data_IF_984700457357
#
_entry.id   IF_984700457357
#
_cell.length_a   1.000
_cell.length_b   1.000
_cell.length_c   1.000
_cell.angle_alpha   90.00
_cell.angle_beta   90.00
_cell.angle_gamma   90.00
#
_symmetry.space_group_name_H-M   'P 1'
#
loop_
_entity.id
_entity.type
_entity.pdbx_description
1 polymer ?
#
# COMPACT_ATOMS: atom_id res chain seq x y z
N UNK A 1 17.56 57.77 -12.71
CA UNK A 1 17.58 58.84 -12.53
C UNK A 1 16.12 59.52 -12.08
N UNK A 2 15.69 59.07 -11.47
CA UNK A 2 14.18 59.47 -10.68
C UNK A 2 14.28 58.84 -8.90
N UNK A 3 15.49 59.66 -8.16
CA UNK A 3 15.45 59.40 -6.81
C UNK A 3 15.64 60.34 -6.12
N UNK A 4 15.42 61.79 -6.22
CA UNK A 4 15.96 62.61 -5.72
C UNK A 4 14.02 63.72 -5.72
N UNK A 5 12.81 62.97 -4.85
CA UNK A 5 11.78 64.06 -4.62
C UNK A 5 11.13 63.41 -3.86
N UNK A 6 12.05 62.40 -3.04
CA UNK A 6 10.87 61.59 -2.40
C UNK A 6 11.61 61.94 -0.41
N UNK A 7 12.37 62.35 -0.80
CA UNK A 7 13.00 62.72 0.61
C UNK A 7 13.56 64.27 0.66
N UNK A 8 12.28 65.08 0.58
CA UNK A 8 12.73 66.78 0.48
C UNK A 8 11.40 67.48 1.57
N UNK A 9 11.59 67.22 2.84
CA UNK A 9 10.34 68.33 3.28
C UNK A 9 8.81 67.11 3.83
N UNK A 10 9.03 67.25 5.03
CA UNK A 10 8.80 68.03 6.07
C UNK A 10 8.76 67.34 7.60
N UNK A 11 8.80 68.33 8.71
CA UNK A 11 8.71 67.98 9.87
C UNK A 11 7.31 68.16 10.37
N UNK A 12 6.57 67.03 10.98
CA UNK A 12 5.90 67.55 12.06
C UNK A 12 4.34 67.12 11.99
N UNK A 13 3.32 66.44 12.58
CA UNK A 13 2.45 66.68 13.33
C UNK A 13 0.80 65.76 12.47
N UNK A 14 0.87 64.87 13.21
CA UNK A 14 -0.82 63.95 13.52
C UNK A 14 -1.10 62.92 12.54
N UNK A 15 -1.80 61.82 12.95
CA UNK A 15 -2.28 61.12 12.21
C UNK A 15 -1.75 59.70 12.14
N UNK A 16 -2.21 58.48 13.16
CA UNK A 16 -2.20 57.77 12.49
C UNK A 16 -2.95 57.02 11.30
N UNK A 17 -2.04 56.76 10.33
CA UNK A 17 -2.30 56.55 9.31
C UNK A 17 -1.13 55.94 7.82
N UNK A 18 -0.25 56.05 8.00
CA UNK A 18 1.09 56.83 7.09
C UNK A 18 1.65 55.34 6.75
N UNK A 19 1.80 54.13 7.59
CA UNK A 19 2.46 53.40 7.49
C UNK A 19 2.16 52.34 6.88
N UNK A 20 0.91 51.80 7.27
CA UNK A 20 0.26 50.55 6.18
C UNK A 20 -0.19 50.58 4.89
N UNK A 21 -0.17 52.49 4.55
CA UNK A 21 -0.72 52.77 3.09
C UNK A 21 1.04 53.03 2.06
N UNK A 22 2.42 53.13 2.99
CA UNK A 22 3.93 52.87 1.98
C UNK A 22 3.99 51.77 2.10
N UNK A 23 3.45 50.54 3.09
CA UNK A 23 4.21 49.19 3.20
C UNK A 23 3.39 48.45 1.86
N UNK A 24 1.59 48.92 1.86
CA UNK A 24 1.08 48.47 0.69
C UNK A 24 1.65 49.22 -0.68
N UNK A 25 1.86 50.17 -0.94
CA UNK A 25 2.39 50.68 -2.28
C UNK A 25 3.35 49.90 -2.72
N UNK A 26 4.82 50.00 -1.74
CA UNK A 26 6.08 49.56 -1.95
C UNK A 26 5.18 47.51 -2.23
N UNK A 27 4.67 46.85 -1.75
CA UNK A 27 4.03 45.12 -2.16
C UNK A 27 3.70 45.45 -3.36
N UNK A 28 2.64 46.25 -3.88
CA UNK A 28 2.15 46.48 -5.02
C UNK A 28 2.99 46.45 -6.00
N UNK A 29 4.27 47.32 -6.06
CA UNK A 29 4.82 47.86 -6.57
C UNK A 29 6.06 46.87 -7.05
N UNK A 30 6.41 45.71 -5.88
CA UNK A 30 6.83 44.46 -6.26
C UNK A 30 6.17 43.49 -7.33
N UNK A 31 4.78 43.81 -7.14
CA UNK A 31 3.68 42.39 -7.87
C UNK A 31 3.82 42.78 -9.23
N UNK A 32 3.77 44.17 -9.54
CA UNK A 32 4.03 44.89 -10.97
C UNK A 32 5.16 44.04 -11.52
N UNK A 33 6.38 44.30 -11.04
CA UNK A 33 7.73 44.05 -11.81
C UNK A 33 7.68 42.57 -11.95
N UNK A 34 6.95 41.89 -10.74
CA UNK A 34 7.32 39.84 -11.13
C UNK A 34 6.06 39.57 -12.18
N UNK A 35 4.99 40.56 -12.18
CA UNK A 35 4.19 39.97 -13.63
C UNK A 35 4.44 40.56 -14.82
N UNK A 36 5.51 41.05 -15.50
CA UNK A 36 6.12 42.01 -16.34
C UNK A 36 7.12 41.49 -16.64
N UNK A 37 8.32 40.26 -15.91
CA UNK A 37 9.66 40.04 -16.40
C UNK A 37 9.79 38.58 -16.23
N UNK A 38 9.34 37.91 -17.18
CA UNK A 38 10.27 36.19 -17.32
C UNK A 38 11.98 36.43 -16.64
N UNK A 39 12.28 36.94 -16.78
CA UNK A 39 14.01 37.24 -16.82
C UNK A 39 14.45 38.29 -15.38
N UNK A 40 14.32 38.25 -14.53
CA UNK A 40 14.78 38.90 -13.20
C UNK A 40 15.91 38.54 -12.25
N UNK A 41 17.36 38.19 -12.52
CA UNK A 41 18.46 37.95 -11.81
C UNK A 41 18.34 38.81 -10.72
N UNK A 42 17.65 38.75 -9.37
CA UNK A 42 17.94 39.41 -8.43
C UNK A 42 19.17 39.17 -7.72
N UNK A 43 20.16 40.37 -7.66
CA UNK A 43 21.39 40.37 -7.06
C UNK A 43 21.66 40.45 -5.20
N UNK A 44 21.99 39.25 -5.12
CA UNK A 44 22.41 39.11 -3.38
C UNK A 44 22.33 40.25 -2.67
N UNK A 45 22.77 41.42 -3.05
CA UNK A 45 23.32 42.96 -2.00
C UNK A 45 21.77 43.61 -1.85
N UNK A 46 20.70 43.19 -3.22
CA UNK A 46 19.12 43.82 -3.04
C UNK A 46 18.50 42.86 -1.85
N UNK A 47 18.38 41.37 -1.76
CA UNK A 47 18.15 40.42 -1.34
C UNK A 47 18.50 40.30 0.54
N UNK A 48 19.66 40.89 0.59
CA UNK A 48 19.48 41.33 2.39
C UNK A 48 19.08 42.39 2.64
N UNK A 49 18.68 43.71 2.08
CA UNK A 49 17.86 44.84 2.12
C UNK A 49 16.46 44.29 2.35
N UNK A 50 15.93 43.27 1.24
CA UNK A 50 14.58 43.16 1.83
C UNK A 50 14.37 41.97 3.28
N UNK A 51 14.98 41.53 3.54
CA UNK A 51 15.31 40.46 4.89
C UNK A 51 15.33 41.61 5.65
N UNK A 52 16.06 42.41 5.79
CA UNK A 52 16.23 43.30 7.03
C UNK A 52 15.05 44.25 7.10
N UNK A 53 14.61 44.62 5.64
CA UNK A 53 13.11 45.56 6.27
C UNK A 53 11.84 44.52 6.77
N UNK A 54 11.89 43.52 6.04
CA UNK A 54 10.51 41.94 7.27
C UNK A 54 11.02 42.32 7.90
N UNK A 55 12.25 42.09 8.47
CA UNK A 55 12.74 41.54 9.99
C UNK A 55 12.31 42.85 11.13
N UNK A 56 12.66 43.75 10.37
CA UNK A 56 11.83 45.44 11.02
C UNK A 56 10.58 45.85 10.84
N UNK A 57 9.72 44.82 10.20
CA UNK A 57 8.48 45.08 9.78
C UNK A 57 7.78 44.03 10.99
N UNK A 58 8.34 42.83 10.89
CA UNK A 58 7.80 41.76 11.84
C UNK A 58 8.09 42.01 13.46
N UNK A 59 9.29 42.75 13.82
CA UNK A 59 9.39 43.19 15.13
C UNK A 59 8.92 44.22 15.48
N UNK A 60 8.55 45.57 14.78
CA UNK A 60 7.77 46.51 14.45
C UNK A 60 6.31 45.71 15.51
N UNK A 61 6.04 44.89 14.25
CA UNK A 61 4.44 44.55 15.05
C UNK A 61 4.23 43.63 16.15
N UNK A 62 5.01 42.78 16.41
CA UNK A 62 5.38 42.19 17.77
C UNK A 62 5.06 43.16 18.79
N UNK A 63 6.20 44.43 18.51
CA UNK A 63 6.20 45.57 19.96
C UNK A 63 4.61 46.57 19.88
N UNK A 64 3.94 46.09 18.85
CA UNK A 64 2.64 47.14 19.18
C UNK A 64 1.37 46.33 19.85
N UNK A 65 1.25 44.71 19.61
CA UNK A 65 0.93 43.37 20.02
C UNK A 65 -0.64 43.98 19.38
N UNK A 66 -0.39 44.07 18.01
CA UNK A 66 -1.91 44.25 17.01
C UNK A 66 -1.78 42.51 16.36
N UNK A 67 -3.13 42.25 15.84
CA UNK A 67 -3.69 40.68 15.27
C UNK A 67 -2.88 40.89 13.43
N UNK A 68 -2.18 40.50 13.52
CA UNK A 68 -1.94 40.32 11.93
C UNK A 68 -3.23 39.64 11.18
N UNK A 69 -3.83 40.64 10.62
CA UNK A 69 -4.54 40.16 9.43
C UNK A 69 -4.32 39.55 8.23
N UNK A 70 -5.50 38.45 7.62
CA UNK A 70 -5.45 37.80 6.49
C UNK A 70 -4.39 37.95 5.66
N UNK A 71 -4.13 38.87 5.12
CA UNK A 71 -3.31 39.39 4.22
C UNK A 71 -1.78 39.12 4.43
N UNK A 72 -1.44 39.53 6.03
CA UNK A 72 0.07 39.43 6.55
C UNK A 72 0.43 37.71 6.39
N UNK A 73 -0.27 36.98 7.08
CA UNK A 73 -0.68 35.41 6.80
C UNK A 73 0.03 34.78 5.04
N UNK A 74 -0.90 35.79 4.43
CA UNK A 74 -0.06 35.17 2.39
C UNK A 74 1.04 36.16 2.71
N UNK A 75 1.09 36.94 3.03
CA UNK A 75 2.88 37.49 3.08
C UNK A 75 3.85 36.53 3.52
N UNK A 76 3.56 35.54 4.75
CA UNK A 76 4.14 35.16 5.90
C UNK A 76 4.39 33.64 4.16
N UNK A 77 3.11 33.37 3.78
CA UNK A 77 2.86 31.89 2.77
C UNK A 77 3.65 32.34 1.87
N UNK A 78 4.22 33.63 0.74
CA UNK A 78 4.80 33.86 0.04
C UNK A 78 5.91 33.82 0.59
N UNK A 79 6.46 34.40 1.41
CA UNK A 79 7.70 34.50 1.85
C UNK A 79 8.58 33.04 1.87
N UNK A 80 7.58 32.43 2.92
CA UNK A 80 7.87 30.73 2.88
C UNK A 80 8.04 29.81 1.60
N UNK A 81 7.26 30.03 0.36
CA UNK A 81 7.10 29.51 -0.24
C UNK A 81 8.81 29.58 -1.97
N UNK A 82 8.97 31.42 -1.37
CA UNK A 82 10.01 31.74 -1.67
C UNK A 82 11.17 30.93 -1.60
N UNK A 83 11.34 30.73 -0.39
CA UNK A 83 12.12 30.43 0.57
C UNK A 83 12.87 29.07 0.42
N UNK A 84 11.49 28.04 0.25
CA UNK A 84 11.64 26.42 -0.15
C UNK A 84 12.19 26.76 -2.09
N UNK A 85 12.01 27.73 -2.90
CA UNK A 85 12.18 27.78 -4.09
C UNK A 85 13.92 28.13 -3.81
N UNK A 86 14.30 29.09 -3.06
CA UNK A 86 15.54 29.60 -3.64
C UNK A 86 16.82 28.47 -2.60
N UNK A 87 16.02 27.69 -2.08
CA UNK A 87 17.08 26.54 -1.30
C UNK A 87 17.42 25.48 -1.93
N UNK A 88 16.78 25.14 -3.48
CA UNK A 88 16.62 24.36 -4.12
C UNK A 88 16.12 23.21 -3.41
N UNK A 89 14.87 23.35 -2.62
CA UNK A 89 13.88 22.80 -2.14
C UNK A 89 13.08 22.21 -3.37
N UNK A 90 13.67 21.25 -4.10
CA UNK A 90 13.37 20.64 -5.34
C UNK A 90 11.87 20.18 -4.73
N UNK A 91 10.61 19.43 -5.87
CA UNK A 91 10.05 18.44 -5.46
C UNK A 91 11.04 17.30 -4.78
N UNK A 92 10.24 17.37 -3.80
CA UNK A 92 10.75 15.88 -2.76
C UNK A 92 10.94 14.88 -3.75
N UNK A 93 11.21 14.15 -3.85
CA UNK A 93 11.08 13.22 -5.03
C UNK A 93 10.45 12.00 -3.56
N UNK A 94 9.85 12.05 -3.74
CA UNK A 94 9.23 10.90 -2.51
C UNK A 94 9.54 9.42 -2.90
N UNK A 95 10.48 9.36 -2.09
CA UNK A 95 11.06 7.40 -2.54
C UNK A 95 10.14 6.57 -2.09
N UNK A 96 9.63 6.29 -2.66
CA UNK A 96 8.40 4.99 -1.83
C UNK A 96 9.06 3.64 -1.76
N UNK A 97 9.20 2.97 -1.49
CA UNK A 97 10.03 1.21 -1.67
C UNK A 97 8.46 0.32 -1.42
N UNK A 98 8.57 -0.28 -2.41
CA UNK A 98 7.45 -1.46 -1.84
C UNK A 98 7.60 -3.07 -1.76
N UNK A 99 7.67 -3.26 -0.44
CA UNK A 99 8.36 -4.47 -0.33
C UNK A 99 7.12 -5.20 -0.38
N UNK A 100 7.19 -6.45 -1.21
CA UNK A 100 6.54 -7.32 -1.25
C UNK A 100 6.79 -8.66 -1.23
N UNK A 101 6.22 -9.68 -1.16
CA UNK A 101 6.53 -11.15 -1.08
C UNK A 101 5.98 -11.87 -2.03
N UNK A 102 5.02 -11.15 -2.91
CA UNK A 102 4.33 -11.68 -3.33
C UNK A 102 4.18 -11.05 -5.16
N UNK A 103 4.11 -12.26 -6.24
CA UNK A 103 4.64 -12.07 -7.21
C UNK A 103 3.61 -11.22 -7.96
N UNK A 104 4.45 -10.06 -9.16
CA UNK A 104 3.54 -9.28 -10.15
C UNK A 104 3.02 -9.88 -11.54
N UNK A 105 1.99 -10.22 -11.95
CA UNK A 105 1.34 -10.57 -13.03
C UNK A 105 1.52 -12.01 -13.83
N UNK A 106 0.74 -12.14 -14.66
CA UNK A 106 -1.22 -12.65 -15.24
C UNK A 106 -1.16 -13.77 -15.38
N UNK A 107 -0.10 -15.04 -15.44
CA UNK A 107 -0.26 -16.47 -15.63
C UNK A 107 0.28 -17.48 -13.95
N UNK A 108 1.00 -16.72 -13.03
CA UNK A 108 0.97 -17.09 -11.63
C UNK A 108 0.95 -16.39 -10.74
N UNK A 109 -0.65 -16.01 -10.90
CA UNK A 109 -1.20 -15.10 -10.21
C UNK A 109 -1.39 -15.81 -8.71
N UNK A 110 -0.41 -16.05 -7.40
CA UNK A 110 -0.89 -16.37 -6.49
C UNK A 110 -1.97 -15.45 -5.79
N UNK A 111 -2.74 -14.95 -6.23
CA UNK A 111 -4.32 -14.12 -5.53
C UNK A 111 -3.98 -12.57 -6.11
N UNK A 112 -4.72 -11.65 -5.82
CA UNK A 112 -4.89 -9.99 -6.21
C UNK A 112 -3.73 -9.33 -5.60
N UNK A 113 -3.05 -9.40 -4.99
CA UNK A 113 -2.22 -8.74 -4.24
C UNK A 113 -1.28 -8.20 -5.24
N UNK A 114 -0.48 -9.14 -6.15
CA UNK A 114 0.22 -8.74 -7.27
C UNK A 114 -0.21 -7.25 -8.37
N UNK A 115 -1.59 -7.70 -8.85
CA UNK A 115 -2.39 -6.65 -9.17
C UNK A 115 -2.20 -5.25 -8.60
N UNK A 116 -2.35 -5.71 -7.51
CA UNK A 116 -2.94 -4.22 -6.27
C UNK A 116 -1.35 -3.61 -6.39
N UNK A 117 -0.52 -4.19 -6.11
CA UNK A 117 1.37 -3.23 -5.58
C UNK A 117 1.45 -3.00 -7.38
N UNK A 118 1.23 -3.78 -8.40
CA UNK A 118 1.58 -3.39 -9.39
C UNK A 118 0.57 -1.53 -9.87
N UNK A 119 -0.66 -1.96 -9.58
CA UNK A 119 -1.70 -0.67 -9.93
C UNK A 119 -0.99 0.32 -8.83
N UNK A 120 -1.34 0.35 -8.17
CA UNK A 120 -0.63 1.45 -6.95
C UNK A 120 0.52 2.01 -7.52
N UNK A 121 1.91 1.24 -7.59
CA UNK A 121 2.98 1.66 -8.25
C UNK A 121 2.96 2.50 -9.27
N UNK A 122 1.88 2.24 -10.50
CA UNK A 122 1.74 2.98 -11.61
C UNK A 122 1.12 4.27 -11.00
N UNK A 123 0.38 4.10 -10.31
CA UNK A 123 -0.69 5.39 -10.32
C UNK A 123 0.01 6.11 -9.59
N UNK A 124 1.15 5.94 -8.31
CA UNK A 124 2.18 6.68 -7.79
C UNK A 124 3.13 7.01 -8.57
N UNK A 125 3.71 6.39 -9.49
CA UNK A 125 4.46 7.22 -10.53
C UNK A 125 3.86 8.03 -11.30
N UNK A 126 2.60 8.17 -11.88
CA UNK A 126 1.63 9.26 -12.32
C UNK A 126 2.08 10.14 -11.84
N UNK A 127 1.95 10.14 -10.60
CA UNK A 127 1.67 11.50 -9.36
C UNK A 127 3.32 11.98 -9.41
N UNK A 128 4.09 11.54 -9.88
CA UNK A 128 5.73 11.92 -9.72
C UNK A 128 6.54 11.48 -8.75
N UNK A 129 6.04 10.27 -7.92
CA UNK A 129 6.87 9.72 -6.95
C UNK A 129 7.74 8.35 -7.50
N UNK A 130 9.15 8.51 -6.89
CA UNK A 130 9.94 7.57 -7.21
C UNK A 130 9.51 6.44 -6.51
N UNK A 131 8.89 5.18 -7.73
CA UNK A 131 8.34 3.77 -6.90
C UNK A 131 9.27 2.80 -7.37
N UNK A 132 10.49 1.99 -6.24
CA UNK A 132 10.71 1.22 -6.34
C UNK A 132 10.66 -0.31 -6.03
N UNK A 133 10.21 -1.48 -6.30
CA UNK A 133 9.76 -2.74 -5.69
C UNK A 133 10.56 -3.39 -5.46
N UNK A 134 10.46 -4.55 -4.19
CA UNK A 134 11.41 -5.39 -3.77
C UNK A 134 10.87 -6.47 -3.94
N UNK A 135 11.32 -7.33 -4.40
CA UNK A 135 11.10 -9.10 -4.24
C UNK A 135 11.92 -9.72 -4.10
N UNK A 136 11.50 -11.59 -3.56
CA UNK A 136 12.33 -12.32 -3.74
C UNK A 136 12.64 -12.91 -5.16
N UNK A 137 13.04 -13.33 -5.61
CA UNK A 137 13.70 -13.79 -7.04
C UNK A 137 13.68 -15.45 -6.93
N UNK A 138 11.84 -15.65 -6.83
CA UNK A 138 11.81 -16.85 -6.89
C UNK A 138 11.70 -17.70 -8.30
N UNK A 139 12.49 -19.37 -8.58
CA UNK A 139 13.07 -19.78 -9.66
C UNK A 139 11.84 -20.01 -10.41
N UNK A 140 10.19 -19.96 -9.70
CA UNK A 140 8.94 -20.29 -10.49
C UNK A 140 8.53 -19.02 -11.03
N UNK A 141 9.08 -17.73 -10.95
CA UNK A 141 8.72 -16.55 -11.57
C UNK A 141 8.40 -16.69 -13.20
N UNK A 142 7.72 -15.75 -13.63
CA UNK A 142 7.79 -15.53 -14.91
C UNK A 142 8.93 -14.67 -15.58
N UNK A 143 10.24 -15.31 -15.81
CA UNK A 143 10.97 -14.42 -16.28
C UNK A 143 10.86 -13.62 -17.55
N UNK A 144 9.96 -14.02 -18.60
CA UNK A 144 9.96 -13.69 -19.85
C UNK A 144 8.70 -12.03 -20.06
N UNK A 145 8.10 -11.93 -18.42
CA UNK A 145 7.45 -10.67 -18.37
C UNK A 145 8.54 -9.55 -17.70
N UNK A 146 9.70 -10.16 -17.38
CA UNK A 146 10.94 -9.34 -16.49
C UNK A 146 11.78 -8.34 -17.51
N UNK A 147 11.71 -7.22 -18.02
CA UNK A 147 12.36 -5.97 -19.18
C UNK A 147 13.61 -6.17 -18.50
N UNK A 148 14.85 -6.15 -19.48
CA UNK A 148 15.98 -5.85 -18.41
C UNK A 148 16.47 -6.49 -17.70
N UNK A 149 16.39 -7.52 -17.16
CA UNK A 149 16.42 -8.31 -16.17
C UNK A 149 18.18 -8.50 -16.41
N UNK A 150 18.83 -8.04 -14.89
CA UNK A 150 20.26 -8.04 -15.06
C UNK A 150 20.46 -8.35 -13.72
N UNK A 151 21.96 -9.35 -13.37
CA UNK A 151 22.36 -8.86 -12.05
C UNK A 151 23.07 -7.73 -11.93
N UNK A 152 23.34 -6.70 -10.84
CA UNK A 152 23.94 -5.89 -10.30
C UNK A 152 25.16 -6.71 -10.10
N UNK A 153 26.49 -5.48 -10.10
CA UNK A 153 27.83 -5.89 -9.53
C UNK A 153 27.98 -5.55 -7.98
N UNK A 154 26.76 -6.18 -7.48
CA UNK A 154 26.80 -5.66 -6.15
C UNK A 154 26.59 -7.27 -5.52
N UNK A 155 27.19 -7.09 -3.88
CA UNK A 155 27.20 -8.49 -3.27
C UNK A 155 25.99 -7.76 -2.02
N UNK A 156 25.30 -8.15 -1.78
CA UNK A 156 24.39 -8.37 -0.12
C UNK A 156 24.62 -8.60 0.54
N UNK A 157 25.35 -8.38 2.01
CA UNK A 157 25.19 -9.74 2.68
C UNK A 157 24.28 -9.36 4.00
N UNK A 158 23.63 -10.17 4.47
CA UNK A 158 22.37 -10.28 5.59
C UNK A 158 22.64 -11.41 6.77
N UNK A 159 22.92 -10.87 7.53
CA UNK A 159 22.84 -12.12 8.75
C UNK A 159 21.70 -12.55 8.28
N UNK A 160 22.00 -14.26 9.32
CA UNK A 160 20.99 -15.46 9.29
C UNK A 160 21.72 -16.35 10.24
N UNK A 161 20.87 -16.91 11.26
CA UNK A 161 21.25 -18.29 11.95
C UNK A 161 22.76 -17.77 12.47
N UNK A 162 22.96 -16.89 13.16
CA UNK A 162 24.40 -16.90 13.64
C UNK A 162 25.86 -16.18 12.78
N UNK A 163 24.92 -16.06 11.12
CA UNK A 163 26.37 -16.05 10.36
C UNK A 163 25.90 -15.17 9.43
N UNK A 164 26.63 -14.67 7.82
CA UNK A 164 26.51 -13.69 7.18
C UNK A 164 26.12 -14.68 5.88
N UNK A 165 25.32 -14.18 4.97
CA UNK A 165 24.94 -15.12 3.86
C UNK A 165 25.39 -14.05 2.60
N UNK A 166 25.14 -14.12 2.02
CA UNK A 166 25.35 -13.64 0.37
C UNK A 166 23.92 -13.78 -0.21
N UNK A 167 23.62 -12.27 -0.90
CA UNK A 167 22.40 -12.01 -1.98
C UNK A 167 22.66 -11.78 -3.08
N UNK A 168 22.60 -12.19 -4.22
CA UNK A 168 22.51 -11.74 -5.36
C UNK A 168 21.07 -11.26 -5.41
N UNK A 169 21.96 -9.66 -5.99
CA UNK A 169 20.64 -8.58 -6.44
C UNK A 169 20.45 -8.37 -8.16
N UNK A 170 18.97 -8.33 -8.21
CA UNK A 170 19.26 -8.44 -9.67
C UNK A 170 18.14 -7.23 -9.97
N UNK A 171 18.01 -6.65 -10.78
CA UNK A 171 17.17 -5.60 -11.08
C UNK A 171 16.52 -5.61 -12.88
N UNK A 172 15.22 -5.42 -12.76
CA UNK A 172 14.85 -5.06 -13.83
C UNK A 172 13.36 -4.36 -13.88
N UNK A 173 12.87 -4.37 -15.11
CA UNK A 173 11.59 -3.95 -15.10
C UNK A 173 10.05 -4.72 -15.34
N UNK A 174 8.92 -4.40 -14.76
CA UNK A 174 7.80 -5.04 -14.53
C UNK A 174 6.79 -4.25 -14.72
N UNK A 175 6.21 -4.27 -16.12
CA UNK A 175 4.99 -2.97 -16.42
C UNK A 175 5.14 -1.85 -16.10
N UNK A 176 6.25 -1.24 -16.61
CA UNK A 176 7.21 -0.13 -16.35
C UNK A 176 7.28 0.42 -14.82
N UNK A 177 7.71 -0.41 -13.84
CA UNK A 177 7.84 -0.39 -12.69
C UNK A 177 9.43 -1.20 -12.05
N UNK A 178 10.02 -0.23 -11.91
CA UNK A 178 11.86 -1.01 -11.30
C UNK A 178 11.51 -2.15 -10.31
N UNK A 179 12.34 -2.89 -10.32
CA UNK A 179 12.18 -4.06 -9.66
C UNK A 179 12.95 -4.58 -9.37
N UNK A 180 13.66 -4.66 -7.77
CA UNK A 180 14.75 -5.48 -7.44
C UNK A 180 14.30 -6.93 -7.07
N UNK A 181 15.36 -7.96 -7.56
CA UNK A 181 14.66 -9.22 -7.12
C UNK A 181 15.97 -9.63 -6.31
N UNK A 182 15.85 -9.88 -4.66
CA UNK A 182 17.19 -10.67 -3.87
C UNK A 182 16.96 -12.12 -4.26
N UNK A 183 18.11 -12.58 -4.59
CA UNK A 183 18.51 -13.97 -4.76
C UNK A 183 19.09 -14.48 -3.56
N UNK A 184 18.79 -15.58 -2.66
CA UNK A 184 19.43 -15.69 -1.13
C UNK A 184 21.04 -16.84 -1.40
N UNK A 185 21.80 -16.76 -1.45
CA UNK A 185 22.54 -18.00 -1.56
C UNK A 185 22.72 -18.29 -0.13
N UNK A 186 21.61 -19.39 0.17
CA UNK A 186 21.50 -19.66 1.55
C UNK A 186 21.33 -20.89 1.50
N UNK A 187 22.46 -22.11 2.04
CA UNK A 187 22.01 -23.58 1.53
C UNK A 187 20.50 -24.05 2.24
N UNK A 188 19.89 -23.50 2.56
CA UNK A 188 17.96 -24.13 2.47
C UNK A 188 17.52 -24.05 0.91
N UNK A 189 17.77 -23.01 0.15
CA UNK A 189 17.70 -22.49 -1.55
C UNK A 189 16.59 -21.62 -1.21
N UNK A 190 16.17 -20.66 0.18
CA UNK A 190 15.00 -20.30 0.32
C UNK A 190 14.66 -19.55 -1.54
N UNK A 191 13.59 -19.49 -1.45
CA UNK A 191 12.83 -18.95 -3.04
C UNK A 191 13.73 -19.98 -4.41
N UNK A 192 13.83 -21.10 -3.99
CA UNK A 192 14.61 -21.74 -4.92
C UNK A 192 13.78 -23.05 -4.71
N UNK A 193 12.65 -22.82 -4.66
CA UNK A 193 11.95 -24.81 -4.42
C UNK A 193 10.50 -24.97 -5.35
N UNK A 194 10.24 -24.13 -6.05
CA UNK A 194 9.21 -24.17 -7.01
C UNK A 194 7.98 -23.02 -6.47
N UNK A 195 7.50 -23.44 -5.67
CA UNK A 195 6.91 -22.85 -4.46
C UNK A 195 6.69 -21.37 -3.87
N UNK A 196 5.62 -20.84 -4.08
CA UNK A 196 5.98 -19.09 -3.44
C UNK A 196 5.59 -19.38 -1.80
N UNK A 197 4.49 -19.98 -1.90
CA UNK A 197 3.77 -20.26 0.00
C UNK A 197 3.56 -21.89 0.28
N UNK A 198 3.50 -22.35 1.34
CA UNK A 198 3.43 -22.94 2.06
C UNK A 198 4.43 -24.14 2.62
N UNK A 199 5.48 -23.19 2.28
CA UNK A 199 7.12 -24.61 2.81
C UNK A 199 6.69 -24.41 4.66
N UNK A 200 7.27 -25.40 4.72
CA UNK A 200 7.10 -25.82 6.61
C UNK A 200 8.18 -24.35 7.26
N UNK A 201 9.02 -23.58 6.43
CA UNK A 201 10.18 -23.33 6.93
C UNK A 201 9.57 -21.52 6.08
N UNK A 202 8.46 -21.16 6.19
CA UNK A 202 8.38 -20.26 5.39
C UNK A 202 8.51 -18.75 6.59
N UNK A 203 8.37 -19.08 7.71
CA UNK A 203 8.50 -17.77 8.55
C UNK A 203 10.17 -17.16 8.55
N UNK A 204 10.83 -18.27 8.66
CA UNK A 204 12.58 -18.10 8.04
C UNK A 204 12.78 -17.94 6.38
N UNK A 205 11.73 -18.55 6.23
CA UNK A 205 11.97 -17.52 4.36
C UNK A 205 11.84 -16.26 4.31
N UNK A 206 10.58 -15.84 4.81
CA UNK A 206 10.04 -13.98 4.56
C UNK A 206 10.69 -13.32 5.63
N UNK A 207 11.35 -14.15 6.80
CA UNK A 207 12.11 -13.04 7.80
C UNK A 207 13.35 -12.83 7.30
N UNK A 208 14.04 -14.20 6.71
CA UNK A 208 15.41 -13.85 6.36
C UNK A 208 14.95 -12.74 4.85
N UNK A 209 14.08 -12.93 4.33
CA UNK A 209 14.14 -11.84 2.82
C UNK A 209 13.57 -10.34 3.39
N UNK A 210 12.81 -10.48 4.22
CA UNK A 210 12.57 -8.89 5.36
C UNK A 210 13.94 -8.03 5.54
N UNK A 211 14.98 -9.04 6.28
CA UNK A 211 16.24 -8.61 6.64
C UNK A 211 17.17 -8.33 5.25
N UNK A 212 17.62 -9.14 4.33
CA UNK A 212 17.83 -8.90 3.29
C UNK A 212 17.60 -7.41 2.23
N UNK A 213 16.09 -7.62 2.07
CA UNK A 213 15.70 -5.83 1.86
C UNK A 213 15.91 -4.65 2.63
N UNK A 214 16.34 -5.01 3.68
CA UNK A 214 16.81 -3.40 4.67
C UNK A 214 17.90 -3.61 4.52
N UNK A 215 19.11 -4.67 4.31
CA UNK A 215 20.37 -4.85 4.27
C UNK A 215 20.31 -4.13 2.54
N UNK A 216 19.83 -4.32 1.52
CA UNK A 216 20.01 -3.98 0.22
C UNK A 216 19.84 -2.26 0.67
N UNK A 217 18.89 -1.53 1.12
CA UNK A 217 18.50 -0.46 1.36
C UNK A 217 20.06 0.09 2.03
N UNK A 218 19.89 -0.62 3.23
CA UNK A 218 21.23 0.16 4.03
C UNK A 218 22.58 0.26 3.39
N UNK A 219 23.07 -0.65 2.55
CA UNK A 219 24.32 -1.22 1.86
C UNK A 219 24.32 -0.42 0.59
N UNK A 220 23.24 0.08 -0.05
CA UNK A 220 22.83 1.00 -0.67
C UNK A 220 23.21 2.26 -1.03
N UNK A 221 22.88 2.63 0.46
CA UNK A 221 22.81 4.09 0.76
C UNK A 221 21.70 4.96 0.34
N UNK A 222 20.46 3.84 0.60
CA UNK A 222 19.28 4.32 -0.08
C UNK A 222 18.44 4.74 1.28
N UNK A 223 17.73 6.00 1.06
CA UNK A 223 17.18 6.69 2.20
C UNK A 223 15.67 7.10 1.65
N UNK A 224 14.98 5.70 1.91
CA UNK A 224 13.45 6.47 1.25
C UNK A 224 12.57 6.83 2.50
N UNK A 225 11.71 8.08 1.87
CA UNK A 225 10.77 8.09 2.82
C UNK A 225 9.45 7.58 3.15
N UNK A 226 9.34 6.88 2.17
CA UNK A 226 8.20 5.40 2.77
C UNK A 226 8.81 4.43 2.54
N UNK A 227 8.66 3.40 3.33
CA UNK A 227 8.78 1.57 3.53
C UNK A 227 7.03 1.32 3.59
N UNK A 228 6.56 0.28 2.04
CA UNK A 228 5.21 0.01 2.38
C UNK A 228 5.47 -1.52 2.59
N UNK A 229 4.86 -2.29 3.21
CA UNK A 229 5.29 -3.24 3.73
C UNK A 229 3.90 -4.01 3.38
N UNK A 230 3.70 -5.35 2.62
CA UNK A 230 2.14 -6.15 2.11
C UNK A 230 2.40 -7.57 2.82
N UNK A 231 1.15 -7.74 3.82
CA UNK A 231 0.81 -8.80 4.29
C UNK A 231 2.66 -9.78 5.33
N UNK A 232 2.06 -10.66 5.91
CA UNK A 232 2.67 -11.09 6.75
C UNK A 232 4.00 -11.56 6.66
N UNK A 233 4.08 -11.59 5.10
CA UNK A 233 5.74 -12.11 5.00
C UNK A 233 6.54 -10.94 4.54
N UNK A 234 6.18 -9.70 4.64
CA UNK A 234 6.81 -9.05 4.63
C UNK A 234 7.07 -7.63 6.67
N UNK A 235 5.84 -8.46 7.62
CA UNK A 235 5.67 -7.69 8.47
C UNK A 235 6.54 -7.76 9.41
N UNK A 236 7.93 -8.39 9.09
CA UNK A 236 9.38 -8.30 9.69
C UNK A 236 10.07 -7.14 9.63
N UNK A 237 9.65 -6.62 8.42
CA UNK A 237 10.80 -5.21 8.20
C UNK A 237 10.16 -4.01 8.86
N UNK A 238 9.22 -4.03 9.99
CA UNK A 238 9.21 -2.71 11.28
C UNK A 238 9.67 -2.97 11.76
N UNK A 239 9.42 -4.43 12.69
CA UNK A 239 10.93 -4.20 14.04
C UNK A 239 12.45 -4.19 13.44
N UNK A 240 12.44 -4.84 12.68
CA UNK A 240 14.13 -5.17 12.18
C UNK A 240 14.73 -3.97 11.90
N UNK A 241 13.78 -2.70 11.13
CA UNK A 241 14.25 -1.19 10.54
C UNK A 241 14.23 -0.28 12.03
N UNK A 242 12.96 -0.64 12.87
CA UNK A 242 13.31 0.41 14.57
C UNK A 242 14.46 -0.37 15.07
N UNK A 243 15.02 -1.28 15.52
CA UNK A 243 15.55 -2.26 16.14
C UNK A 243 17.22 -2.01 15.62
N UNK A 244 17.33 -2.07 14.20
CA UNK A 244 18.35 -2.45 14.12
C UNK A 244 19.23 -1.65 12.60
N UNK A 245 18.32 -1.25 11.97
CA UNK A 245 18.46 -0.28 11.16
C UNK A 245 18.41 1.23 11.58
N UNK A 246 17.73 2.15 11.84
CA UNK A 246 17.39 3.08 11.85
C UNK A 246 18.85 3.46 13.11
N UNK A 247 19.05 2.45 14.02
CA UNK A 247 20.37 3.08 14.58
C UNK A 247 21.44 3.53 14.28
N UNK A 248 21.69 2.52 12.84
CA UNK A 248 22.61 2.60 12.23
C UNK A 248 22.66 3.56 11.16
N UNK A 249 21.20 4.57 11.08
CA UNK A 249 21.05 5.63 10.20
C UNK A 249 20.37 5.86 8.92
N UNK A 250 19.82 4.35 8.76
CA UNK A 250 18.75 3.96 7.96
C UNK A 250 17.49 4.49 9.06
N UNK A 251 17.01 5.95 9.16
CA UNK A 251 15.91 6.47 9.92
C UNK A 251 15.39 7.62 9.35
N UNK A 252 15.12 7.40 8.11
CA UNK A 252 14.52 8.69 7.34
C UNK A 252 12.89 8.55 6.77
N UNK A 253 13.09 7.27 6.90
CA UNK A 253 11.29 6.30 6.30
C UNK A 253 10.62 6.24 7.50
N UNK A 254 9.28 6.28 7.01
CA UNK A 254 8.00 5.80 7.24
C UNK A 254 7.81 4.64 6.85
N UNK A 255 7.04 4.01 7.69
CA UNK A 255 6.69 2.30 7.42
C UNK A 255 5.03 2.43 7.39
N UNK A 256 4.83 1.95 6.27
CA UNK A 256 3.00 1.63 6.04
C UNK A 256 2.92 0.43 5.77
N UNK A 257 2.12 -0.37 6.23
CA UNK A 257 2.07 -1.89 6.49
C UNK A 257 0.90 -1.95 5.95
N UNK A 258 0.27 -2.79 4.94
CA UNK A 258 -1.10 -3.58 4.27
C UNK A 258 -1.30 -4.92 5.09
N UNK A 259 -2.17 -5.16 5.68
CA UNK A 259 -2.62 -6.48 5.71
C UNK A 259 -4.10 -6.35 5.11
N UNK A 260 -3.80 -7.59 3.68
CA UNK A 260 -5.34 -8.20 2.69
C UNK A 260 -6.11 -8.78 3.71
N UNK A 261 -5.49 -9.73 4.34
CA UNK A 261 -5.84 -10.81 5.28
C UNK A 261 -5.58 -11.49 6.08
N UNK A 262 -6.11 -10.89 7.18
CA UNK A 262 -5.63 -11.37 8.77
C UNK A 262 -5.76 -13.19 8.75
N UNK A 263 -6.44 -13.48 7.80
CA UNK A 263 -5.91 -15.21 7.66
C UNK A 263 -4.96 -15.72 8.32
N UNK A 264 -4.05 -15.04 7.24
CA UNK A 264 -2.77 -16.08 7.43
C UNK A 264 -1.74 -14.32 7.92
N UNK A 265 -1.22 -15.23 9.06
CA UNK A 265 -0.17 -14.29 10.19
C UNK A 265 1.16 -14.35 10.44
N UNK A 266 1.61 -16.16 9.87
CA UNK A 266 2.92 -16.48 10.48
C UNK A 266 3.36 -16.56 11.73
N UNK A 267 2.27 -16.74 12.19
CA UNK A 267 2.75 -17.16 13.18
C UNK A 267 3.60 -18.64 13.71
N UNK A 268 4.53 -18.38 14.45
CA UNK A 268 5.85 -19.37 14.91
C UNK A 268 5.99 -19.06 16.22
N UNK A 269 6.79 -20.24 16.89
CA UNK A 269 7.92 -20.13 18.09
C UNK A 269 8.85 -18.93 18.10
N UNK A 270 8.54 -18.27 19.02
CA UNK A 270 9.09 -17.23 19.16
C UNK A 270 11.02 -16.83 19.23
N UNK A 271 11.72 -18.31 19.44
CA UNK A 271 12.73 -18.71 19.24
C UNK A 271 13.41 -17.93 18.01
N UNK A 272 11.98 -18.26 16.51
CA UNK A 272 12.81 -18.42 15.31
C UNK A 272 13.01 -16.57 15.06
N UNK A 273 13.02 -15.56 15.99
CA UNK A 273 13.17 -14.29 15.81
C UNK A 273 14.75 -14.22 15.92
N UNK A 274 15.45 -14.71 16.30
CA UNK A 274 16.87 -14.91 16.77
C UNK A 274 17.32 -15.16 15.30
N UNK A 275 16.77 -15.90 14.15
CA UNK A 275 17.16 -16.48 13.13
C UNK A 275 17.73 -14.98 12.21
N UNK A 276 16.31 -14.10 12.37
CA UNK A 276 16.64 -12.66 11.97
C UNK A 276 17.95 -11.65 12.45
N UNK A 277 17.85 -12.10 13.65
CA UNK A 277 18.65 -11.32 14.36
C UNK A 277 17.89 -10.23 15.56
N UNK A 278 17.04 -10.59 15.37
CA UNK A 278 16.00 -9.82 16.73
C UNK A 278 15.91 -10.41 17.96
N UNK A 279 15.63 -8.98 18.52
CA UNK A 279 16.06 -10.35 20.59
C UNK A 279 14.36 -10.28 21.24
N UNK A 280 14.21 -11.95 21.17
CA UNK A 280 13.16 -12.84 21.24
C UNK A 280 12.30 -12.48 22.59
N UNK A 281 13.19 -11.61 23.79
CA UNK A 281 12.92 -11.15 24.94
C UNK A 281 12.42 -10.33 24.75
N UNK A 282 12.98 -9.14 24.20
CA UNK A 282 12.22 -7.98 24.12
C UNK A 282 11.34 -7.85 23.13
N UNK A 283 11.13 -8.50 22.50
CA UNK A 283 9.95 -8.75 21.29
C UNK A 283 8.69 -9.85 21.44
N UNK A 284 9.26 -10.76 22.18
CA UNK A 284 7.93 -11.88 22.37
C UNK A 284 7.46 -10.95 23.93
N UNK A 285 6.58 -10.15 24.01
CA UNK A 285 5.83 -9.55 25.04
C UNK A 285 4.56 -9.34 24.57
N UNK A 286 3.46 -9.51 25.38
CA UNK A 286 1.78 -8.79 25.38
C UNK A 286 2.02 -7.64 24.26
N UNK A 287 2.62 -6.47 24.64
CA UNK A 287 2.50 -5.17 23.67
C UNK A 287 3.44 -4.60 22.98
N UNK A 288 3.69 -6.27 22.01
CA UNK A 288 4.83 -6.23 21.17
C UNK A 288 4.44 -7.34 20.04
N UNK A 289 5.01 -8.64 19.95
CA UNK A 289 5.19 -9.03 18.61
C UNK A 289 4.32 -10.33 19.07
N UNK A 290 4.40 -11.14 20.73
CA UNK A 290 3.95 -12.21 21.14
C UNK A 290 2.47 -12.56 20.89
N UNK A 291 2.21 -13.84 20.57
CA UNK A 291 0.88 -14.65 19.89
C UNK A 291 -0.29 -14.22 21.02
N UNK A 292 -1.70 -14.04 20.39
CA UNK A 292 -2.33 -13.15 21.93
C UNK A 292 -2.63 -14.86 22.23
N UNK A 293 -2.76 -15.78 21.18
CA UNK A 293 -3.05 -17.23 21.67
C UNK A 293 -2.25 -18.35 22.22
N UNK A 294 -0.81 -18.14 22.20
CA UNK A 294 0.25 -18.59 22.72
C UNK A 294 1.51 -17.80 23.00
N UNK A 295 1.62 -17.87 24.33
CA UNK A 295 2.87 -16.85 24.99
C UNK A 295 4.41 -17.61 24.41
N UNK A 296 4.75 -18.50 24.32
CA UNK A 296 5.94 -19.08 23.37
C UNK A 296 6.15 -18.77 21.97
N UNK A 297 4.88 -17.79 21.38
CA UNK A 297 5.03 -17.84 19.90
C UNK A 297 5.12 -16.68 19.59
N UNK A 298 5.00 -15.89 18.68
CA UNK A 298 5.27 -14.67 17.71
C UNK A 298 4.08 -14.30 16.73
N UNK A 299 3.71 -13.22 16.87
CA UNK A 299 2.68 -12.97 15.70
C UNK A 299 3.34 -11.99 14.60
N UNK A 300 4.00 -12.21 13.44
CA UNK A 300 4.56 -11.44 12.48
C UNK A 300 3.69 -10.34 11.98
N UNK A 301 1.96 -10.23 11.69
CA UNK A 301 0.96 -9.18 11.41
C UNK A 301 0.69 -8.46 12.61
N UNK A 302 0.73 -8.82 14.43
CA UNK A 302 0.78 -8.03 15.24
C UNK A 302 1.80 -7.53 15.27
N UNK A 303 3.44 -7.88 14.91
CA UNK A 303 4.30 -7.21 15.12
C UNK A 303 4.35 -5.79 14.75
N UNK A 304 3.66 -6.29 12.81
CA UNK A 304 3.86 -4.99 11.75
C UNK A 304 2.62 -3.46 12.49
N UNK A 305 1.50 -4.41 13.11
CA UNK A 305 0.62 -3.26 14.09
C UNK A 305 1.31 -2.73 14.61
N UNK A 306 2.05 -3.29 15.86
CA UNK A 306 2.63 -2.35 16.59
C UNK A 306 3.74 -1.41 16.10
N UNK A 307 5.04 -1.56 15.05
CA UNK A 307 5.74 -1.17 14.79
C UNK A 307 5.28 -0.24 13.73
N UNK A 308 4.64 -0.67 12.63
CA UNK A 308 4.72 0.62 11.43
C UNK A 308 3.93 1.88 11.82
N UNK A 309 4.13 3.04 11.51
CA UNK A 309 3.69 3.89 11.47
C UNK A 309 2.52 4.36 11.42
N UNK A 310 1.98 3.82 10.14
CA UNK A 310 0.80 3.72 9.47
C UNK A 310 0.40 1.82 9.24
N UNK A 311 -1.09 1.52 9.47
CA UNK A 311 -1.31 0.15 8.88
C UNK A 311 -2.58 0.45 8.22
N UNK A 312 -2.70 -0.32 7.25
CA UNK A 312 -3.85 -0.11 6.52
C UNK A 312 -4.46 -1.43 5.61
N UNK A 313 -5.50 -1.49 5.49
CA UNK A 313 -6.25 -2.43 5.04
C UNK A 313 -7.33 -2.38 3.67
N UNK A 314 -7.95 -3.48 3.50
CA UNK A 314 -8.25 -3.43 2.05
C UNK A 314 -9.70 -2.78 1.36
N UNK A 315 -10.46 -2.17 2.83
CA UNK A 315 -11.41 -0.99 2.57
C UNK A 315 -12.04 -0.75 3.61
N UNK A 316 -12.53 0.28 3.93
CA UNK A 316 -13.16 0.77 5.23
C UNK A 316 -13.80 -0.03 6.07
N UNK A 317 -14.66 -0.99 4.99
CA UNK A 317 -16.06 -1.65 6.04
C UNK A 317 -15.07 -3.22 6.75
N UNK A 318 -14.41 -3.48 5.99
CA UNK A 318 -13.24 -4.71 6.36
C UNK A 318 -12.49 -3.71 7.73
N UNK A 319 -12.07 -2.73 7.39
CA UNK A 319 -10.92 -2.57 8.75
C UNK A 319 -12.04 -2.01 9.86
N UNK A 320 -13.33 -1.96 9.62
CA UNK A 320 -14.50 -1.98 10.89
C UNK A 320 -14.50 -3.60 11.38
N UNK A 321 -14.37 -4.24 10.42
CA UNK A 321 -15.09 -5.80 10.63
C UNK A 321 -13.77 -6.36 11.52
N UNK A 322 -12.59 -5.97 11.23
CA UNK A 322 -11.30 -6.83 11.85
C UNK A 322 -11.26 -6.50 13.35
N UNK A 323 -11.94 -5.27 13.64
CA UNK A 323 -11.71 -4.58 14.55
C UNK A 323 -12.84 -5.12 15.75
N UNK A 324 -13.76 -5.80 15.17
CA UNK A 324 -15.18 -5.30 16.08
C UNK A 324 -14.56 -7.07 16.75
N UNK A 325 -14.49 -7.24 17.80
CA UNK A 325 -15.16 -8.26 18.70
C UNK A 325 -16.13 -8.17 18.94
N UNK A 326 -16.94 -9.37 17.78
CA UNK A 326 -18.28 -9.96 17.76
C UNK A 326 -18.84 -9.63 19.53
N UNK A 327 -19.48 -8.58 19.83
CA UNK A 327 -20.12 -8.73 21.08
C UNK A 327 -21.79 -8.15 20.41
N UNK A 328 -22.71 -9.27 19.75
CA UNK A 328 -23.54 -8.93 19.28
C UNK A 328 -23.86 -8.52 18.09
N UNK A 329 -24.76 -9.21 17.31
CA UNK A 329 -25.47 -8.95 15.78
C UNK A 329 -26.37 -8.26 15.96
N UNK A 330 -25.69 -7.00 15.66
CA UNK A 330 -26.87 -5.59 15.22
C UNK A 330 -27.70 -6.24 14.17
N UNK A 331 -29.14 -6.16 14.26
CA UNK A 331 -30.09 -6.84 13.51
C UNK A 331 -29.33 -6.42 11.68
N UNK A 332 -29.00 -7.36 10.88
CA UNK A 332 -29.18 -7.00 9.61
C UNK A 332 -30.36 -6.43 9.16
N UNK A 333 -30.88 -5.75 8.94
CA UNK A 333 -32.23 -5.08 7.85
C UNK A 333 -32.35 -5.72 7.10
N UNK A 334 -33.93 -6.89 7.35
CA UNK A 334 -33.99 -7.78 6.83
C UNK A 334 -34.06 -7.48 4.71
N UNK A 335 -33.11 -7.84 3.78
CA UNK A 335 -33.47 -7.44 2.30
C UNK A 335 -35.00 -7.97 2.78
N UNK A 336 -35.80 -6.95 1.73
CA UNK A 336 -36.93 -7.77 1.30
C UNK A 336 -36.82 -8.92 1.13
N UNK A 337 -37.30 -10.20 1.27
CA UNK A 337 -37.95 -11.21 0.96
C UNK A 337 -38.78 -11.12 -0.41
N UNK A 338 -38.27 -12.03 -1.61
CA UNK A 338 -38.85 -11.78 -3.07
C UNK A 338 -39.71 -13.04 -2.83
N UNK A 339 -40.75 -12.51 -2.59
CA UNK A 339 -42.33 -13.36 -2.68
C UNK A 339 -41.88 -14.30 -3.98
N UNK A 340 -42.08 -15.56 -3.72
CA UNK A 340 -42.60 -16.81 -4.51
C UNK A 340 -43.71 -16.49 -5.37
N UNK A 341 -43.47 -16.27 -6.95
CA UNK A 341 -44.90 -16.12 -7.79
C UNK A 341 -46.09 -17.18 -7.41
N UNK A 342 -47.23 -16.90 -7.16
CA UNK A 342 -48.21 -17.41 -6.46
C UNK A 342 -48.86 -18.06 -8.46
N UNK A 343 -49.09 -19.36 -8.70
CA UNK A 343 -49.69 -20.54 -9.70
C UNK A 343 -49.02 -21.14 -10.34
N UNK A 344 -49.17 -22.63 -10.43
CA UNK A 344 -50.36 -23.65 -10.27
C UNK A 344 -50.23 -24.35 -9.61
N UNK A 345 -51.15 -25.66 -9.37
CA UNK A 345 -50.57 -26.92 -8.51
C UNK A 345 -51.16 -28.10 -9.68
N UNK A 346 -50.40 -28.51 -9.17
CA UNK A 346 -50.78 -30.27 -9.18
C UNK A 346 -49.98 -31.08 -9.02
N UNK A 347 -50.02 -32.51 -8.46
CA UNK A 347 -48.71 -33.49 -8.94
C UNK A 347 -49.89 -34.82 -9.10
N UNK A 348 -49.39 -35.24 -10.99
CA UNK A 348 -49.79 -36.17 -11.23
C UNK A 348 -49.12 -37.74 -10.85
N UNK A 349 -49.65 -38.20 -10.36
CA UNK A 349 -49.46 -39.63 -10.27
C UNK A 349 -49.16 -40.96 -11.09
N UNK A 350 -48.13 -41.13 -11.48
CA UNK A 350 -47.79 -43.03 -12.25
C UNK A 350 -47.22 -43.34 -11.71
N UNK A 351 -47.38 -44.82 -11.58
CA UNK A 351 -46.73 -46.01 -11.41
C UNK A 351 -45.89 -46.31 -12.68
N UNK A 352 -44.59 -47.60 -12.16
CA UNK A 352 -44.39 -48.40 -13.39
C UNK A 352 -42.95 -48.57 -13.92
N UNK A 353 -42.01 -49.55 -13.35
CA UNK A 353 -41.58 -49.79 -13.63
C UNK A 353 -40.15 -49.60 -14.31
N UNK A 354 -39.05 -50.27 -13.22
CA UNK A 354 -37.38 -50.96 -13.49
C UNK A 354 -36.90 -51.52 -15.20
N UNK A 355 -35.59 -50.73 -15.54
CA UNK A 355 -34.74 -52.24 -15.42
C UNK A 355 -33.23 -52.03 -15.23
N UNK A 356 -32.64 -52.93 -14.73
CA UNK A 356 -31.29 -52.73 -14.18
C UNK A 356 -29.92 -53.00 -15.63
N UNK A 357 -29.51 -51.81 -15.74
CA UNK A 357 -27.95 -52.86 -16.08
C UNK A 357 -26.54 -52.53 -14.90
N UNK A 358 -26.35 -53.07 -14.97
CA UNK A 358 -24.92 -53.75 -14.35
C UNK A 358 -23.83 -53.49 -15.20
N UNK A 359 -22.93 -52.88 -14.28
CA UNK A 359 -21.45 -53.24 -13.77
C UNK A 359 -20.46 -52.24 -13.63
N UNK A 360 -19.55 -52.54 -12.80
CA UNK A 360 -19.24 -53.71 -11.49
C UNK A 360 -18.39 -52.26 -10.69
N UNK A 361 -18.36 -53.36 -8.95
CA UNK A 361 -17.37 -52.42 -7.77
C UNK A 361 -15.89 -52.33 -8.16
N UNK A 362 -15.99 -51.07 -7.72
CA UNK A 362 -14.49 -50.76 -7.98
C UNK A 362 -14.18 -50.44 -6.18
N UNK A 363 -12.90 -51.39 -5.51
CA UNK A 363 -12.55 -51.03 -4.11
C UNK A 363 -12.69 -50.05 -3.46
N UNK A 364 -12.43 -50.50 -2.21
CA UNK A 364 -12.63 -49.39 -0.86
C UNK A 364 -11.40 -48.45 -0.52
N UNK A 365 -11.54 -47.39 -1.28
CA UNK A 365 -10.60 -46.36 -0.17
C UNK A 365 -11.51 -45.64 0.58
N UNK A 366 -11.55 -45.93 1.86
CA UNK A 366 -11.72 -45.46 3.19
C UNK A 366 -11.32 -44.07 3.05
N UNK A 367 -12.10 -43.51 3.24
CA UNK A 367 -12.05 -41.61 3.15
C UNK A 367 -12.80 -41.72 4.64
N UNK A 368 -11.99 -42.05 5.27
CA UNK A 368 -12.50 -41.12 7.26
C UNK A 368 -12.29 -39.93 6.99
N UNK A 369 -13.96 -39.26 7.42
CA UNK A 369 -13.61 -37.84 7.30
C UNK A 369 -15.05 -38.42 7.87
N UNK A 370 -15.27 -38.12 9.60
CA UNK A 370 -16.37 -37.96 9.93
C UNK A 370 -16.99 -36.97 10.03
N UNK A 371 -18.37 -36.67 9.66
CA UNK A 371 -19.37 -35.56 10.11
C UNK A 371 -19.39 -35.80 11.31
N UNK A 372 -19.06 -34.95 12.13
CA UNK A 372 -19.15 -34.95 12.95
C UNK A 372 -19.92 -33.39 13.18
N UNK A 373 -21.60 -33.53 13.50
CA UNK A 373 -22.40 -32.69 13.75
C UNK A 373 -21.88 -32.27 15.53
N UNK A 374 -21.48 -31.13 15.25
CA UNK A 374 -20.56 -30.57 16.26
C UNK A 374 -21.63 -29.15 16.67
N UNK A 375 -22.09 -29.18 17.87
CA UNK A 375 -23.14 -28.32 18.78
C UNK A 375 -22.19 -27.21 18.85
N UNK A 376 -22.81 -25.93 18.60
CA UNK A 376 -22.47 -24.44 18.94
C UNK A 376 -20.74 -24.14 17.88
N UNK A 377 -22.08 -23.02 17.27
CA UNK A 377 -20.32 -22.53 16.52
C UNK A 377 -19.61 -21.20 16.62
N UNK A 378 -18.47 -21.84 16.89
CA UNK A 378 -17.08 -20.75 16.84
C UNK A 378 -17.92 -19.81 15.88
N UNK A 379 -18.01 -18.25 16.03
CA UNK A 379 -17.63 -17.05 15.56
C UNK A 379 -16.55 -16.83 15.29
N UNK A 380 -16.28 -17.15 14.07
CA UNK A 380 -14.62 -16.62 13.36
C UNK A 380 -14.72 -15.20 13.14
N UNK A 381 -13.90 -14.33 14.24
CA UNK A 381 -13.69 -13.23 14.22
C UNK A 381 -12.73 -12.67 13.30
N UNK A 382 -13.25 -11.98 12.62
CA UNK A 382 -12.57 -11.23 11.22
C UNK A 382 -11.22 -11.05 11.17
N UNK A 383 -10.93 -10.29 12.33
CA UNK A 383 -9.46 -10.02 12.99
C UNK A 383 -8.57 -11.36 13.54
N UNK A 384 -8.92 -12.16 13.47
CA UNK A 384 -8.94 -13.94 13.95
C UNK A 384 -7.89 -13.37 14.91
N UNK A 385 -8.07 -13.06 16.44
CA UNK A 385 -7.30 -13.04 17.24
C UNK A 385 -6.83 -11.51 17.66
N UNK A 386 -6.46 -11.06 17.05
CA UNK A 386 -6.11 -9.40 16.68
C UNK A 386 -6.79 -8.09 16.94
N UNK A 387 -7.98 -7.94 17.44
CA UNK A 387 -9.35 -7.15 17.32
C UNK A 387 -8.33 -6.16 18.65
N UNK A 388 -8.02 -6.77 19.47
CA UNK A 388 -7.64 -6.12 20.60
C UNK A 388 -6.34 -4.91 20.45
N UNK A 389 -5.79 -5.62 19.47
CA UNK A 389 -4.31 -4.93 19.23
C UNK A 389 -4.47 -4.15 17.83
N UNK A 390 -5.37 -4.15 17.62
CA UNK A 390 -6.26 -3.22 16.52
C UNK A 390 -6.75 -2.21 16.81
N UNK A 391 -7.75 -2.52 18.03
CA UNK A 391 -8.03 -1.59 18.87
C UNK A 391 -6.99 -0.50 19.47
N UNK A 392 -6.07 -1.15 20.01
CA UNK A 392 -5.27 -0.29 20.99
C UNK A 392 -4.64 0.73 19.97
N UNK A 393 -4.22 0.46 18.66
CA UNK A 393 -3.48 0.88 17.56
C UNK A 393 -4.54 1.96 16.35
N UNK A 394 -5.71 2.05 17.08
CA UNK A 394 -7.03 2.33 15.95
C UNK A 394 -7.07 3.48 15.38
N UNK A 395 -5.56 4.69 16.00
CA UNK A 395 -5.40 5.81 15.47
C UNK A 395 -4.88 5.56 14.23
N UNK A 396 -3.81 4.98 14.01
CA UNK A 396 -3.07 4.44 12.88
C UNK A 396 -3.62 3.16 11.94
N UNK A 397 -4.44 2.93 11.92
CA UNK A 397 -5.65 1.99 11.45
C UNK A 397 -6.16 2.25 10.35
N UNK A 398 -5.59 2.39 8.91
CA UNK A 398 -7.03 3.16 8.22
C UNK A 398 -7.46 1.79 6.73
N UNK A 399 -9.20 1.42 6.63
CA UNK A 399 -9.24 1.08 5.61
C UNK A 399 -8.96 1.61 4.37
N UNK A 400 -7.96 1.90 3.52
CA UNK A 400 -8.15 1.70 1.53
C UNK A 400 -8.71 1.07 0.84
N UNK A 401 -9.73 0.90 0.21
CA UNK A 401 -10.56 0.68 -0.85
C UNK A 401 -9.07 -0.08 -2.11
N UNK A 402 -8.97 -0.99 -2.33
CA UNK A 402 -8.39 -1.42 -3.05
C UNK A 402 -9.10 -1.16 -4.76
N UNK A 403 -7.76 -0.07 -5.68
CA UNK A 403 -8.22 0.16 -6.95
C UNK A 403 -8.29 -0.76 -8.02
N UNK A 404 -8.21 -0.79 -8.97
CA UNK A 404 -8.12 -1.43 -10.28
C UNK A 404 -6.88 -0.63 -10.99
N UNK A 405 -6.41 -1.18 -11.76
CA UNK A 405 -5.33 -0.37 -13.17
C UNK A 405 -6.42 -0.24 -13.93
N UNK A 406 -7.08 1.19 -14.55
CA UNK A 406 -8.13 1.12 -15.54
C UNK A 406 -7.43 1.15 -17.03
N UNK A 407 -6.17 1.56 -16.96
CA UNK A 407 -5.50 1.40 -18.64
C UNK A 407 -5.83 0.14 -19.06
N UNK A 408 -5.59 -1.54 -18.29
CA UNK A 408 -5.48 -2.52 -18.08
C UNK A 408 -6.63 -3.01 -18.24
N UNK A 409 -7.60 -2.86 -17.48
CA UNK A 409 -8.68 -3.01 -16.75
C UNK A 409 -10.07 -2.44 -17.40
N UNK A 410 -10.19 -2.14 -19.08
CA UNK A 410 -11.04 -1.23 -19.76
C UNK A 410 -11.91 -1.56 -20.38
N UNK A 411 -13.16 -2.02 -20.21
CA UNK A 411 -13.59 -2.80 -21.50
C UNK A 411 -13.97 -1.89 -23.09
N UNK A 412 -13.63 -0.67 -22.76
CA UNK A 412 -13.68 0.16 -24.37
C UNK A 412 -12.22 0.24 -24.92
N UNK A 413 -11.61 -0.32 -23.93
CA UNK A 413 -9.63 -0.51 -25.17
C UNK A 413 -9.88 -1.75 -25.09
N UNK A 414 -10.46 -2.93 -24.46
CA UNK A 414 -9.86 -3.93 -24.44
C UNK A 414 -9.75 -5.13 -25.60
N UNK A 415 -8.71 -5.05 -26.04
CA UNK A 415 -8.52 -6.06 -27.98
C UNK A 415 -9.14 -7.39 -27.41
N UNK A 416 -8.91 -7.87 -25.92
CA UNK A 416 -9.58 -9.42 -25.88
C UNK A 416 -10.82 -9.73 -26.32
N UNK A 417 -11.73 -8.27 -25.78
CA UNK A 417 -13.14 -8.31 -26.05
C UNK A 417 -13.82 -8.76 -27.96
N UNK A 418 -14.76 -9.48 -27.54
CA UNK A 418 -15.24 -9.53 -29.02
C UNK A 418 -15.86 -8.32 -29.69
N UNK A 419 -16.57 -7.45 -28.61
CA UNK A 419 -17.35 -6.22 -29.11
C UNK A 419 -16.54 -5.06 -27.59
N UNK A 420 -15.91 -4.25 -27.39
CA UNK A 420 -15.46 -3.04 -26.14
C UNK A 420 -16.93 -2.51 -26.46
N UNK A 421 -16.96 -2.25 -25.35
CA UNK A 421 -18.08 -1.46 -24.55
C UNK A 421 -17.37 -0.67 -23.09
N UNK A 422 -18.45 0.10 -22.93
CA UNK A 422 -18.10 1.65 -22.02
C UNK A 422 -19.29 1.61 -20.91
N UNK A 423 -19.49 2.24 -19.77
CA UNK A 423 -20.37 2.67 -18.67
C UNK A 423 -21.48 3.71 -19.38
N UNK A 424 -21.40 3.71 -21.10
CA UNK A 424 -21.98 5.17 -21.70
C UNK A 424 -23.07 4.32 -22.33
N UNK A 425 -22.15 2.68 -23.27
CA UNK A 425 -22.27 2.00 -24.27
C UNK A 425 -22.27 0.54 -23.94
N UNK A 426 -23.61 0.50 -23.56
CA UNK A 426 -23.40 -1.37 -23.33
C UNK A 426 -24.06 -2.44 -24.40
N UNK A 427 -24.03 -1.86 -25.47
CA UNK A 427 -24.41 -2.95 -26.75
C UNK A 427 -23.63 -3.87 -27.14
N UNK A 428 -22.01 -3.92 -26.51
CA UNK A 428 -21.45 -4.78 -26.54
C UNK A 428 -21.36 -6.10 -25.85
N UNK A 429 -22.14 -6.12 -24.45
CA UNK A 429 -22.23 -6.64 -23.71
C UNK A 429 -22.76 -8.31 -23.59
N UNK A 430 -24.02 -7.80 -25.14
CA UNK A 430 -24.82 -8.85 -24.96
C UNK A 430 -24.00 -9.91 -26.81
N UNK A 431 -22.97 -9.33 -26.84
CA UNK A 431 -22.27 -9.65 -28.08
C UNK A 431 -21.04 -10.32 -27.37
N UNK A 432 -20.71 -9.49 -26.17
CA UNK A 432 -19.55 -10.46 -25.63
C UNK A 432 -20.15 -12.08 -24.88
N UNK A 433 -21.31 -11.22 -24.11
CA UNK A 433 -22.12 -12.50 -23.65
C UNK A 433 -22.22 -14.17 -24.67
N UNK A 434 -22.64 -13.63 -25.76
CA UNK A 434 -22.98 -14.76 -26.41
C UNK A 434 -21.54 -15.57 -27.21
N UNK A 435 -20.47 -14.45 -27.28
CA UNK A 435 -19.18 -15.55 -27.59
C UNK A 435 -18.74 -16.51 -27.09
N UNK A 436 -19.07 -16.24 -25.57
CA UNK A 436 -18.33 -16.35 -24.65
C UNK A 436 -19.44 -17.55 -23.91
N UNK A 437 -20.70 -17.59 -24.30
CA UNK A 437 -21.77 -18.86 -24.34
C UNK A 437 -21.27 -20.26 -25.42
N UNK A 438 -21.08 -19.88 -26.44
CA UNK A 438 -20.71 -20.05 -27.89
C UNK A 438 -19.32 -20.84 -27.30
N UNK A 439 -18.29 -20.08 -27.29
CA UNK A 439 -16.79 -20.47 -26.31
C UNK A 439 -16.98 -21.80 -25.34
N UNK A 440 -17.96 -21.36 -24.46
CA UNK A 440 -18.16 -22.58 -23.70
C UNK A 440 -19.53 -23.75 -23.88
N UNK A 441 -19.83 -23.98 -25.13
CA UNK A 441 -20.60 -24.68 -25.48
C UNK A 441 -22.10 -24.48 -24.87
N UNK A 442 -22.49 -22.99 -24.52
CA UNK A 442 -23.58 -22.90 -23.65
C UNK A 442 -25.08 -22.90 -24.63
N UNK A 443 -24.82 -23.00 -26.14
CA UNK A 443 -25.26 -22.04 -27.01
C UNK A 443 -26.96 -22.45 -27.14
N UNK A 444 -27.25 -23.54 -26.41
CA UNK A 444 -28.66 -24.18 -26.20
C UNK A 444 -29.54 -23.74 -24.92
N UNK A 445 -28.70 -22.58 -24.38
CA UNK A 445 -29.26 -22.11 -23.02
C UNK A 445 -30.38 -20.78 -23.11
N UNK A 446 -31.41 -20.37 -22.52
CA UNK A 446 -32.04 -19.55 -22.53
C UNK A 446 -30.64 -17.83 -22.71
N UNK A 447 -31.00 -17.20 -23.48
CA UNK A 447 -29.73 -15.73 -23.79
C UNK A 447 -30.56 -14.98 -22.45
N UNK A 448 -31.70 -14.74 -21.62
CA UNK A 448 -32.14 -13.85 -21.09
C UNK A 448 -31.21 -14.46 -19.95
N UNK A 449 -31.23 -15.92 -19.64
CA UNK A 449 -30.87 -16.74 -18.56
C UNK A 449 -28.92 -15.63 -18.15
N UNK A 450 -29.22 -15.08 -16.41
CA UNK A 450 -27.73 -14.45 -16.39
C UNK A 450 -26.67 -15.35 -16.58
N UNK A 451 -25.53 -15.13 -17.14
CA UNK A 451 -24.13 -15.98 -17.08
C UNK A 451 -23.24 -15.90 -16.02
N UNK A 452 -23.76 -16.36 -15.02
CA UNK A 452 -23.01 -16.65 -13.42
C UNK A 452 -21.79 -17.12 -14.08
N UNK A 453 -20.24 -16.48 -13.54
CA UNK A 453 -18.88 -17.39 -13.58
C UNK A 453 -18.09 -16.42 -12.09
N UNK A 454 -17.74 -18.11 -11.65
CA UNK A 454 -17.20 -18.23 -10.38
C UNK A 454 -16.04 -18.43 -10.47
N UNK A 455 -14.88 -17.43 -10.42
CA UNK A 455 -13.24 -17.80 -10.10
C UNK A 455 -13.06 -18.86 -8.98
N UNK A 456 -12.41 -19.25 -9.19
CA UNK A 456 -12.39 -20.50 -7.87
C UNK A 456 -11.04 -19.73 -7.11
#
# INVERSE_FOLDING_TARGET
>A
MLWSVVLGGNRASDGGGGSSAMAAELAVMVVIELDGCADVTISQSSYRHYLVCIFTILHSCEAERQPLGDESLLILFIVYCCFLCYNGCMWTDLISFVISASFMLTFFKVGGLGDVVTGLGKALQKRGHLVEIVLPKYDCMQYECIRDLRALDVVVESYFDGRLFKNKVWVGTVEGLPVYFIEPHHPGNFFWRGEVYGEHDDFKRFSFFSRAALELLFQAGKKPDIIHCHDWQTAFVAPLYWDLYAPKGLNSARICFTCHNFEYQGSAPASELASCGLDVHQLNRPDRMQDNSAHDRVNPVKGAIVFSNIVTTVSPTYAQEVRTAESNPTPRTSLPRVRPFPGENKPVRSRGDASAITRPKADNITLAGDVTVGFEGELRLQGRGLHVTLNSHAKKFIGILNGIDTDVWNPAADTSLKVQYSANDLQGKAENKEAIRRHLGLSSADVRQPLVILFP
#
